data_IF_581942219591
#
_entry.id   IF_581942219591
#
_cell.length_a   1.000
_cell.length_b   1.000
_cell.length_c   1.000
_cell.angle_alpha   90.00
_cell.angle_beta   90.00
_cell.angle_gamma   90.00
#
_symmetry.space_group_name_H-M   'P 1'
#
loop_
_entity.id
_entity.type
_entity.pdbx_description
1 polymer ?
#
# COMPACT_ATOMS: atom_id res chain seq x y z
N UNK A 1 9.54 4.70 -36.34
CA UNK A 1 9.11 5.25 -35.55
C UNK A 1 9.42 4.76 -33.82
N UNK A 2 10.06 4.98 -33.13
CA UNK A 2 10.13 5.18 -31.77
C UNK A 2 8.64 5.70 -31.18
N UNK A 3 7.65 4.88 -30.85
CA UNK A 3 6.61 5.46 -30.10
C UNK A 3 6.97 6.00 -28.89
N UNK A 4 7.33 6.95 -28.55
CA UNK A 4 6.66 8.10 -26.84
C UNK A 4 5.87 7.16 -26.50
N UNK A 5 5.99 6.55 -25.49
CA UNK A 5 4.88 6.55 -24.27
C UNK A 5 4.51 7.87 -23.64
N UNK A 6 3.44 8.06 -24.20
CA UNK A 6 2.92 9.63 -23.75
C UNK A 6 2.72 8.88 -22.08
N UNK A 7 3.47 9.27 -21.01
CA UNK A 7 3.40 8.59 -19.53
C UNK A 7 1.88 9.60 -18.82
N UNK A 8 0.62 9.16 -19.30
CA UNK A 8 -0.15 9.66 -18.60
C UNK A 8 0.18 10.47 -17.04
N UNK A 9 0.21 11.35 -17.10
CA UNK A 9 -0.08 11.31 -15.17
C UNK A 9 -0.96 10.73 -14.48
N UNK A 10 -0.44 10.07 -13.42
CA UNK A 10 -1.45 9.13 -12.72
C UNK A 10 -1.50 9.40 -11.51
N UNK A 11 -2.23 10.37 -11.37
CA UNK A 11 -1.85 11.36 -9.90
C UNK A 11 -2.04 10.60 -8.71
N UNK A 12 -3.03 9.69 -9.00
CA UNK A 12 -3.26 8.91 -7.64
C UNK A 12 -2.12 7.48 -7.27
N UNK A 13 -0.79 7.73 -8.23
CA UNK A 13 -0.35 6.68 -8.33
C UNK A 13 0.75 7.44 -6.79
N UNK A 14 0.75 8.61 -7.67
CA UNK A 14 2.51 9.24 -7.51
C UNK A 14 1.47 9.82 -5.75
N UNK A 15 0.25 9.78 -5.44
CA UNK A 15 -0.15 10.92 -4.44
C UNK A 15 -0.50 9.39 -3.07
N UNK A 16 -0.71 7.89 -3.70
CA UNK A 16 0.00 6.65 -2.53
C UNK A 16 1.42 6.43 -2.42
N UNK A 17 1.98 7.00 -3.73
CA UNK A 17 3.41 6.58 -3.14
C UNK A 17 4.12 7.21 -2.25
N UNK A 18 3.62 8.44 -2.13
CA UNK A 18 4.16 10.07 -1.59
C UNK A 18 3.63 9.88 0.22
N UNK A 19 2.44 9.23 -0.48
CA UNK A 19 1.65 8.94 1.56
C UNK A 19 2.52 7.50 2.29
N UNK A 20 3.04 6.38 1.14
CA UNK A 20 3.42 5.51 1.51
C UNK A 20 5.16 5.78 2.32
N UNK A 21 5.76 6.37 1.40
CA UNK A 21 6.85 6.38 1.89
C UNK A 21 7.13 7.31 2.87
N UNK A 22 6.43 8.40 3.08
CA UNK A 22 5.87 9.36 4.56
C UNK A 22 5.72 8.57 5.39
N UNK A 23 4.68 7.86 5.57
CA UNK A 23 3.95 6.78 6.44
C UNK A 23 5.33 5.85 7.04
N UNK A 24 6.27 5.61 6.21
CA UNK A 24 7.23 4.23 5.86
C UNK A 24 8.36 5.41 7.17
N UNK A 25 8.67 6.17 6.44
CA UNK A 25 9.48 7.28 7.22
C UNK A 25 9.45 7.66 8.51
N UNK A 26 8.17 7.92 8.80
CA UNK A 26 7.67 8.40 10.33
C UNK A 26 7.83 6.48 11.16
N UNK A 27 7.38 5.63 10.87
CA UNK A 27 7.36 4.83 11.63
C UNK A 27 8.92 4.22 11.54
N UNK A 28 10.09 4.10 10.69
CA UNK A 28 10.73 3.90 10.75
C UNK A 28 11.38 5.16 12.46
N UNK A 29 11.02 6.47 11.96
CA UNK A 29 11.24 7.63 13.06
C UNK A 29 10.94 7.35 14.17
N UNK A 30 9.76 7.03 14.49
CA UNK A 30 9.10 6.58 15.71
C UNK A 30 10.05 5.09 16.72
N UNK A 31 10.46 4.18 15.64
CA UNK A 31 11.13 3.10 15.90
C UNK A 31 12.60 3.77 16.46
N UNK A 32 13.31 4.27 16.08
CA UNK A 32 14.60 4.96 16.03
C UNK A 32 14.32 5.62 18.15
N UNK A 33 13.26 6.42 17.90
CA UNK A 33 12.62 7.16 18.70
C UNK A 33 12.22 6.50 20.24
N UNK A 34 12.02 5.28 20.16
CA UNK A 34 10.58 4.90 21.22
C UNK A 34 9.93 5.10 21.37
N UNK A 35 8.82 4.78 20.28
CA UNK A 35 7.11 5.81 20.39
C UNK A 35 7.46 6.80 20.55
N UNK A 36 8.00 8.02 20.30
CA UNK A 36 7.86 9.68 20.45
C UNK A 36 6.52 9.71 19.48
N UNK A 37 6.55 9.42 18.29
CA UNK A 37 5.28 9.94 18.19
C UNK A 37 4.19 9.14 17.23
N UNK A 38 3.69 8.03 18.55
CA UNK A 38 2.67 7.30 18.00
C UNK A 38 0.93 8.05 17.79
N UNK A 39 0.95 9.42 17.89
CA UNK A 39 0.01 10.22 17.97
C UNK A 39 -0.14 10.60 16.40
N UNK A 40 0.96 11.18 15.60
CA UNK A 40 1.27 11.53 14.67
C UNK A 40 0.80 10.26 13.73
N UNK A 41 1.52 9.13 13.82
CA UNK A 41 1.59 7.86 13.09
C UNK A 41 -0.31 7.46 13.23
N UNK A 42 -0.91 7.78 14.01
CA UNK A 42 -2.15 7.17 14.03
C UNK A 42 -3.23 8.48 13.07
N UNK A 43 -3.03 9.78 13.23
CA UNK A 43 -3.20 10.30 11.88
C UNK A 43 -2.84 10.13 10.62
N UNK A 44 -1.22 10.19 10.46
CA UNK A 44 -1.21 9.60 9.17
C UNK A 44 -1.70 8.60 8.56
N UNK A 45 -1.55 7.29 9.16
CA UNK A 45 -1.90 6.11 8.95
C UNK A 45 -3.78 6.29 8.71
N UNK A 46 -4.48 6.90 9.64
CA UNK A 46 -6.15 6.81 8.88
C UNK A 46 -5.57 7.28 7.35
N UNK A 47 -5.37 8.43 6.91
CA UNK A 47 -4.97 9.35 5.88
C UNK A 47 -4.32 8.23 4.96
N UNK A 48 -3.49 7.72 4.95
CA UNK A 48 -2.56 6.70 4.64
C UNK A 48 -3.87 5.66 3.66
N UNK A 49 -4.31 5.32 4.83
CA UNK A 49 -5.02 4.03 4.29
C UNK A 49 -6.22 4.51 3.51
N UNK A 50 -6.93 5.82 3.72
CA UNK A 50 -7.91 6.70 2.68
C UNK A 50 -7.38 6.57 1.21
N UNK A 51 -6.18 7.13 1.25
CA UNK A 51 -5.33 7.84 0.21
C UNK A 51 -5.47 5.84 -0.50
N UNK A 52 -4.74 5.08 -0.17
CA UNK A 52 -4.82 3.95 -0.47
C UNK A 52 -5.92 3.42 -1.03
N UNK A 53 -7.20 3.12 -0.26
CA UNK A 53 -8.52 2.41 -0.30
C UNK A 53 -9.06 3.49 -1.79
N UNK A 54 -8.72 4.70 -2.11
CA UNK A 54 -9.27 5.60 -2.93
C UNK A 54 -8.90 5.29 -4.18
N UNK A 55 -7.47 4.98 -4.48
CA UNK A 55 -6.57 4.69 -5.64
C UNK A 55 -6.89 2.95 -6.08
N UNK A 56 -6.83 1.84 -5.16
CA UNK A 56 -7.08 0.58 -5.38
C UNK A 56 -8.81 0.92 -5.91
N UNK A 57 -9.71 1.45 -5.31
CA UNK A 57 -11.29 1.71 -5.76
C UNK A 57 -10.90 1.99 -6.91
N UNK A 58 -10.54 3.22 -7.28
CA UNK A 58 -10.37 3.80 -9.04
C UNK A 58 -9.73 2.83 -10.31
N UNK A 59 -8.50 1.89 -8.88
CA UNK A 59 -7.78 1.17 -10.79
C UNK A 59 -8.81 -0.04 -10.55
N UNK A 60 -9.62 -0.20 -10.14
CA UNK A 60 -10.62 -1.62 -10.12
C UNK A 60 -11.72 -1.44 -10.78
N UNK A 61 -12.31 0.06 -10.46
CA UNK A 61 -13.88 0.49 -11.40
C UNK A 61 -13.06 0.50 -12.80
N UNK A 62 -11.92 1.00 -13.00
CA UNK A 62 -10.98 1.08 -14.15
C UNK A 62 -10.99 0.32 -15.09
N UNK A 63 -10.85 -1.46 -14.40
CA UNK A 63 -10.59 -2.51 -14.67
C UNK A 63 -11.88 -2.84 -15.04
N UNK A 64 -13.23 -2.52 -14.21
CA UNK A 64 -14.03 -3.51 -14.49
C UNK A 64 -15.34 -2.62 -15.84
N UNK A 65 -14.71 -1.25 -15.97
CA UNK A 65 -15.19 -0.66 -17.44
C UNK A 65 -14.47 -0.98 -18.82
N UNK A 66 -13.10 -1.33 -18.61
CA UNK A 66 -12.13 -1.73 -19.70
C UNK A 66 -11.52 -0.59 -20.48
N UNK A 67 -11.19 0.45 -19.24
CA UNK A 67 -10.76 1.64 -19.75
C UNK A 67 -9.06 1.14 -19.27
N UNK A 68 -8.73 0.16 -19.17
CA UNK A 68 -7.37 -0.11 -18.92
C UNK A 68 -6.22 0.74 -19.65
N UNK A 69 -5.28 1.28 -18.99
CA UNK A 69 -4.16 1.18 -19.16
C UNK A 69 -2.95 0.33 -17.90
N UNK A 70 -2.35 -0.37 -18.46
CA UNK A 70 -1.31 -1.40 -17.31
C UNK A 70 -0.78 -0.57 -16.37
N UNK A 71 -1.46 -0.81 -14.92
CA UNK A 71 -1.00 -0.53 -13.84
C UNK A 71 -0.23 -1.43 -12.95
N UNK A 72 1.48 -1.00 -12.99
CA UNK A 72 2.06 -2.04 -11.84
C UNK A 72 0.86 -3.05 -10.45
N UNK A 73 1.91 -4.14 -10.61
CA UNK A 73 1.52 -4.99 -10.03
C UNK A 73 1.58 -4.94 -8.45
N UNK A 74 0.73 -5.15 -8.01
CA UNK A 74 0.40 -4.16 -6.26
C UNK A 74 1.17 -4.80 -5.50
N UNK A 75 1.96 -6.47 -5.87
CA UNK A 75 2.62 -7.20 -4.81
C UNK A 75 4.19 -6.48 -4.55
N UNK A 76 4.15 -5.74 -5.24
CA UNK A 76 5.46 -5.10 -4.65
C UNK A 76 5.69 -4.06 -3.02
N UNK A 77 4.13 -3.40 -3.93
CA UNK A 77 3.45 -2.77 -2.09
C UNK A 77 3.94 -3.55 -1.10
N UNK A 78 3.46 -4.45 -1.10
CA UNK A 78 2.77 -5.70 -0.01
C UNK A 78 4.09 -6.23 0.44
N UNK A 79 5.09 -6.25 -0.21
CA UNK A 79 6.71 -6.82 -0.20
C UNK A 79 7.12 -5.93 0.75
N UNK A 80 6.91 -4.28 0.53
CA UNK A 80 8.08 -3.53 1.14
C UNK A 80 7.57 -3.40 1.92
N UNK A 81 6.05 -3.48 2.89
CA UNK A 81 5.40 -3.34 3.76
C UNK A 81 5.94 -4.50 4.71
N UNK A 82 5.79 -6.01 3.99
CA UNK A 82 5.89 -6.82 4.73
C UNK A 82 7.88 -7.05 5.12
N UNK A 83 8.49 -6.46 4.37
CA UNK A 83 9.84 -6.39 4.60
C UNK A 83 10.02 -5.58 5.90
N UNK A 84 9.11 -4.51 6.06
CA UNK A 84 9.12 -3.08 6.79
C UNK A 84 9.25 -3.81 8.29
N UNK A 85 7.81 -4.57 8.44
CA UNK A 85 7.36 -4.81 9.57
C UNK A 85 8.52 -5.94 10.19
N UNK A 86 8.52 -7.23 9.07
CA UNK A 86 9.38 -8.10 9.83
C UNK A 86 11.05 -7.12 10.49
N UNK A 87 11.71 -6.23 9.64
CA UNK A 87 12.65 -5.62 10.18
C UNK A 87 12.73 -4.95 11.77
N UNK A 88 11.70 -4.48 11.50
CA UNK A 88 11.11 -3.38 12.97
C UNK A 88 11.56 -4.58 13.95
N UNK A 89 10.32 -5.73 14.00
CA UNK A 89 10.45 -6.86 14.75
C UNK A 89 11.76 -7.15 15.11
N UNK A 90 12.56 -7.81 14.07
CA UNK A 90 14.19 -8.20 14.39
C UNK A 90 14.75 -7.35 14.93
N UNK A 91 14.74 -6.22 14.66
CA UNK A 91 15.70 -5.16 14.91
C UNK A 91 15.01 -5.00 16.87
N UNK A 92 14.11 -5.17 16.96
CA UNK A 92 13.01 -4.80 18.42
C UNK A 92 13.91 -5.98 19.17
N UNK A 93 14.10 -7.25 18.91
CA UNK A 93 14.00 -8.23 19.43
C UNK A 93 15.88 -8.39 19.60
N UNK A 94 16.75 -7.84 18.30
CA UNK A 94 18.15 -8.14 18.68
C UNK A 94 18.69 -6.69 19.49
N UNK A 95 18.18 -5.64 19.61
CA UNK A 95 18.48 -4.46 20.46
C UNK A 95 17.69 -4.59 21.89
N UNK A 96 16.84 -5.37 21.69
CA UNK A 96 16.25 -5.30 22.89
C UNK A 96 15.40 -4.00 23.64
N UNK A 97 14.73 -3.57 22.60
CA UNK A 97 14.27 -1.95 22.94
C UNK A 97 12.96 -2.39 23.54
N UNK A 98 12.08 -1.40 24.26
CA UNK A 98 10.92 -1.31 24.89
C UNK A 98 9.81 -0.79 23.89
N UNK A 99 10.18 -0.91 22.37
CA UNK A 99 9.38 -1.15 21.46
C UNK A 99 8.00 -1.38 21.45
N UNK A 100 7.02 -0.62 20.97
CA UNK A 100 5.84 -1.00 20.95
C UNK A 100 5.07 -0.82 19.69
N UNK A 101 4.93 -1.95 19.16
CA UNK A 101 4.23 -1.41 17.56
C UNK A 101 2.80 -0.81 17.50
N UNK A 102 2.47 0.59 16.99
CA UNK A 102 1.88 1.24 17.47
C UNK A 102 0.71 0.34 16.92
N UNK A 103 -0.71 0.49 16.96
CA UNK A 103 -2.05 0.05 16.85
C UNK A 103 -2.15 0.42 15.17
N UNK A 104 -2.32 1.83 15.06
CA UNK A 104 -2.11 2.16 13.51
C UNK A 104 -0.93 1.81 12.42
N UNK A 105 0.04 1.52 12.83
CA UNK A 105 1.26 0.79 12.09
C UNK A 105 0.76 -0.76 11.72
N UNK A 106 -0.15 -1.49 12.79
CA UNK A 106 -0.66 -2.68 12.75
C UNK A 106 -1.90 -2.56 11.64
N UNK A 107 -2.80 -1.83 12.00
CA UNK A 107 -3.93 -2.12 11.57
C UNK A 107 -4.19 -1.40 9.80
N UNK A 108 -2.67 -0.34 9.83
CA UNK A 108 -2.42 -0.27 8.22
C UNK A 108 -2.01 -1.26 7.28
N UNK A 109 -1.20 -2.44 8.18
CA UNK A 109 -0.46 -3.21 7.48
C UNK A 109 -1.93 -4.64 7.09
N UNK A 110 -2.81 -4.59 8.14
CA UNK A 110 -3.97 -5.39 7.54
C UNK A 110 -4.72 -4.84 6.58
N UNK A 111 -5.35 -3.46 6.67
CA UNK A 111 -5.63 -2.96 5.70
C UNK A 111 -4.93 -3.58 4.31
N UNK A 112 -3.58 -2.96 4.15
CA UNK A 112 -2.91 -3.31 3.21
C UNK A 112 -3.05 -4.63 2.14
N UNK A 113 -2.66 -5.95 3.09
CA UNK A 113 -3.07 -7.48 2.76
C UNK A 113 -4.83 -7.95 2.83
N UNK A 114 -5.50 -6.97 3.29
CA UNK A 114 -7.11 -6.88 3.14
C UNK A 114 -7.28 -6.33 1.87
N UNK A 115 -6.72 -5.38 1.48
CA UNK A 115 -6.71 -4.58 -0.35
C UNK A 115 -6.14 -5.50 -1.24
N UNK A 116 -4.80 -6.17 -1.18
CA UNK A 116 -4.38 -7.14 -2.04
C UNK A 116 -5.20 -8.85 -2.24
N UNK A 117 -5.77 -8.94 -1.00
CA UNK A 117 -6.77 -10.35 -1.21
C UNK A 117 -7.95 -10.02 -2.25
N UNK A 118 -8.65 -8.47 -1.43
CA UNK A 118 -9.83 -8.17 -2.53
C UNK A 118 -9.44 -7.83 -3.99
N UNK A 119 -8.10 -6.88 -4.12
CA UNK A 119 -8.04 -6.69 -5.52
C UNK A 119 -7.68 -7.91 -6.54
N UNK A 120 -6.88 -9.23 -5.68
CA UNK A 120 -6.52 -10.52 -6.40
C UNK A 120 -8.05 -11.19 -6.59
N UNK A 121 -9.11 -11.67 -5.79
CA UNK A 121 -10.21 -12.08 -6.32
C UNK A 121 -11.09 -10.75 -7.03
N UNK A 122 -11.43 -9.43 -7.06
CA UNK A 122 -11.46 -8.86 -8.56
C UNK A 122 -10.74 -9.68 -9.61
N UNK A 123 -9.42 -9.95 -9.85
CA UNK A 123 -8.97 -9.68 -11.29
C UNK A 123 -9.87 -11.16 -11.52
N UNK A 124 -9.22 -12.14 -10.29
CA UNK A 124 -9.72 -13.63 -10.95
C UNK A 124 -11.27 -13.88 -11.52
N UNK A 125 -12.55 -12.73 -10.74
CA UNK A 125 -13.17 -12.71 -11.74
C UNK A 125 -13.47 -11.80 -12.81
N UNK A 126 -12.86 -10.90 -12.91
CA UNK A 126 -13.04 -10.42 -13.57
C UNK A 126 -12.49 -10.90 -15.63
N UNK A 127 -11.30 -11.51 -15.16
CA UNK A 127 -10.86 -12.61 -16.05
C UNK A 127 -12.08 -14.19 -16.65
N UNK A 128 -12.36 -14.38 -15.49
CA UNK A 128 -13.94 -15.46 -15.64
C UNK A 128 -14.86 -14.96 -16.69
N UNK A 129 -15.13 -14.04 -16.38
CA UNK A 129 -16.56 -12.69 -17.00
C UNK A 129 -16.07 -12.50 -18.29
N UNK A 130 -14.82 -12.29 -18.76
CA UNK A 130 -14.14 -11.72 -19.96
C UNK A 130 -13.83 -13.46 -20.76
N UNK A 131 -13.82 -14.43 -20.16
CA UNK A 131 -13.58 -15.85 -20.77
C UNK A 131 -14.64 -16.57 -20.90
N UNK A 132 -15.56 -16.41 -20.06
CA UNK A 132 -17.31 -16.74 -20.60
C UNK A 132 -18.14 -15.98 -22.00
N UNK A 133 -17.61 -14.87 -22.11
CA UNK A 133 -18.08 -14.14 -23.50
C UNK A 133 -17.53 -13.79 -24.64
N UNK A 134 -16.19 -15.11 -24.71
CA UNK A 134 -15.46 -15.15 -25.82
C UNK A 134 -16.34 -17.13 -26.21
#
# INVERSE_FOLDING_TARGET
>A
MLKWSTRKFNFWQYLVNFWSGMYFILIIWDFINDNLIVEALEIVGFIYIGVLAIYVGNKEFERWYNRHQDQHPGEFFVIGWTALILIIVCLDLVLQKSYHLPSAVISSYVAVLTILAVTEKSKALHKRKHRIKK
#
